data_IF_181458615838
#
_entry.id   IF_181458615838
#
_cell.length_a   1.000
_cell.length_b   1.000
_cell.length_c   1.000
_cell.angle_alpha   90.00
_cell.angle_beta   90.00
_cell.angle_gamma   90.00
#
_symmetry.space_group_name_H-M   'P 1'
#
loop_
_entity.id
_entity.type
_entity.pdbx_description
1 polymer ?
#
# COMPACT_ATOMS: atom_id res chain seq x y z
N UNK A 1 25.83 -6.47 5.99
CA UNK A 1 27.24 -5.59 5.83
C UNK A 1 26.92 -4.14 5.81
N UNK A 2 27.43 -2.52 6.42
CA UNK A 2 26.86 -2.01 6.26
C UNK A 2 27.89 -1.47 5.18
N UNK A 3 27.82 0.23 4.47
CA UNK A 3 28.21 0.49 3.55
C UNK A 3 29.66 1.00 3.70
N UNK A 4 29.93 1.48 5.27
CA UNK A 4 31.82 1.53 5.40
C UNK A 4 32.44 0.20 5.44
N UNK A 5 32.05 -0.90 5.75
CA UNK A 5 32.54 -2.04 5.82
C UNK A 5 32.64 -2.74 4.40
N UNK A 6 31.75 -2.26 3.67
CA UNK A 6 32.08 -2.71 2.42
C UNK A 6 33.13 -1.64 1.93
N UNK A 7 33.19 -0.66 1.77
CA UNK A 7 34.14 0.04 1.47
C UNK A 7 35.53 -0.52 1.78
N UNK A 8 35.64 -0.42 2.74
CA UNK A 8 36.73 -1.12 3.67
C UNK A 8 37.52 -2.38 2.90
N UNK A 9 36.75 -3.31 2.77
CA UNK A 9 36.88 -4.45 2.45
C UNK A 9 37.25 -4.18 0.85
N UNK A 10 36.72 -3.60 -0.12
CA UNK A 10 36.86 -3.16 -1.30
C UNK A 10 38.25 -2.79 -1.22
N UNK A 11 38.54 -1.55 -0.43
CA UNK A 11 40.02 -1.47 -0.55
C UNK A 11 40.96 -1.71 -0.14
N UNK A 12 40.68 -2.91 0.90
CA UNK A 12 41.53 -4.08 0.93
C UNK A 12 41.98 -5.17 -0.31
N UNK A 13 41.29 -5.60 -0.83
CA UNK A 13 41.53 -5.84 -2.02
C UNK A 13 42.72 -5.27 -2.92
N UNK A 14 42.09 -3.91 -3.06
CA UNK A 14 43.01 -2.94 -3.98
C UNK A 14 43.92 -2.94 -3.32
N UNK A 15 44.19 -2.80 -2.22
CA UNK A 15 45.82 -2.72 -1.67
C UNK A 15 46.51 -3.85 -2.00
N UNK A 16 46.05 -4.69 -1.96
CA UNK A 16 46.68 -6.49 -2.04
C UNK A 16 46.83 -6.74 -3.45
N UNK A 17 46.12 -6.39 -4.05
CA UNK A 17 46.34 -6.73 -5.89
C UNK A 17 46.07 -5.36 -6.92
N UNK A 18 45.84 -3.92 -6.49
CA UNK A 18 46.06 -3.08 -7.61
C UNK A 18 44.54 -2.85 -8.33
N UNK A 19 43.85 -3.59 -8.04
CA UNK A 19 42.47 -3.40 -8.94
C UNK A 19 41.26 -4.13 -7.99
N UNK A 20 39.87 -4.49 -8.43
CA UNK A 20 38.97 -4.88 -7.78
C UNK A 20 38.61 -5.69 -8.81
N UNK A 21 38.27 -7.03 -8.82
CA UNK A 21 37.44 -7.46 -10.07
C UNK A 21 35.82 -6.71 -10.03
N UNK A 22 34.88 -6.58 -10.92
CA UNK A 22 33.45 -6.94 -10.91
C UNK A 22 32.59 -8.05 -10.07
N UNK A 23 33.34 -8.99 -10.39
CA UNK A 23 32.48 -10.44 -9.46
C UNK A 23 32.46 -10.18 -7.64
N UNK A 24 33.89 -9.64 -7.00
CA UNK A 24 34.38 -9.19 -6.09
C UNK A 24 33.56 -7.73 -5.64
N UNK A 25 33.33 -7.28 -6.35
CA UNK A 25 32.65 -5.93 -6.03
C UNK A 25 31.31 -6.47 -5.78
N UNK A 26 30.77 -6.99 -6.89
CA UNK A 26 28.86 -7.33 -7.21
C UNK A 26 28.58 -8.68 -5.53
N UNK A 27 29.71 -9.42 -5.08
CA UNK A 27 29.75 -10.11 -3.82
C UNK A 27 29.56 -9.42 -2.75
N UNK A 28 30.09 -8.34 -2.49
CA UNK A 28 30.55 -7.11 -1.81
C UNK A 28 29.09 -6.15 -1.31
N UNK A 29 28.99 -6.02 -2.56
CA UNK A 29 28.08 -4.78 -2.55
C UNK A 29 26.46 -6.14 -2.02
N UNK A 30 26.52 -7.02 -2.56
CA UNK A 30 25.15 -8.27 -2.62
C UNK A 30 25.04 -8.16 -1.09
N UNK A 31 25.92 -8.23 0.17
CA UNK A 31 26.30 -8.37 1.57
C UNK A 31 25.48 -6.76 2.24
N UNK A 32 25.59 -5.90 1.42
CA UNK A 32 25.30 -4.61 2.00
C UNK A 32 23.81 -4.75 2.61
N UNK A 33 23.52 -4.56 3.76
CA UNK A 33 21.87 -4.49 4.05
C UNK A 33 21.48 -3.22 3.62
N UNK A 34 20.54 -3.36 2.46
CA UNK A 34 19.67 -3.02 2.18
C UNK A 34 18.74 -1.94 3.43
N UNK A 35 18.70 -0.33 3.00
CA UNK A 35 17.07 -0.14 4.46
C UNK A 35 15.60 -1.33 3.62
N UNK A 36 15.23 -1.53 4.96
CA UNK A 36 14.22 -2.44 4.22
C UNK A 36 12.71 -1.09 4.61
N UNK A 37 12.45 -0.87 3.56
CA UNK A 37 11.33 -0.27 3.66
C UNK A 37 10.01 -0.97 3.98
N UNK A 38 8.97 0.09 4.93
CA UNK A 38 8.29 -0.70 6.15
C UNK A 38 7.15 -0.57 4.85
N UNK A 39 6.00 -1.18 4.65
CA UNK A 39 4.56 -0.60 4.66
C UNK A 39 3.64 -0.05 5.44
N UNK A 40 3.07 1.41 5.17
CA UNK A 40 2.54 2.03 6.22
C UNK A 40 1.41 2.36 5.45
N UNK A 41 0.04 2.76 6.65
CA UNK A 41 -0.96 3.42 6.13
C UNK A 41 -1.33 4.69 5.69
N UNK A 42 -2.20 5.20 4.88
CA UNK A 42 -2.24 6.40 4.25
C UNK A 42 -1.86 7.48 4.73
N UNK A 43 -3.15 7.11 5.79
CA UNK A 43 -2.99 8.25 7.36
C UNK A 43 -2.79 8.08 7.88
N UNK A 44 -1.07 7.84 8.13
CA UNK A 44 0.35 7.10 8.69
C UNK A 44 1.32 7.99 7.70
N UNK A 45 1.49 7.77 6.59
CA UNK A 45 2.13 8.04 5.56
C UNK A 45 2.11 10.06 5.38
N UNK A 46 0.75 10.18 5.64
CA UNK A 46 0.20 11.28 5.23
C UNK A 46 1.02 12.25 6.75
N UNK A 47 0.84 12.03 7.47
CA UNK A 47 1.20 12.05 9.25
C UNK A 47 2.50 12.45 9.12
N UNK A 48 3.55 11.63 8.71
CA UNK A 48 4.98 11.39 8.33
C UNK A 48 5.40 12.69 7.89
N UNK A 49 4.65 12.64 6.26
CA UNK A 49 5.36 13.87 5.56
C UNK A 49 4.58 15.41 6.45
N UNK A 50 3.52 15.52 7.00
CA UNK A 50 3.03 16.64 7.60
C UNK A 50 4.46 16.85 8.69
N UNK A 51 4.57 16.26 9.38
CA UNK A 51 5.25 16.29 10.21
C UNK A 51 6.60 16.63 10.21
N UNK A 52 7.47 16.14 8.94
CA UNK A 52 8.68 16.75 8.19
C UNK A 52 8.56 18.10 7.56
N UNK A 53 7.27 18.35 6.98
CA UNK A 53 6.60 19.50 6.15
C UNK A 53 6.63 20.38 7.21
N UNK A 54 6.66 20.25 8.44
CA UNK A 54 6.81 21.15 9.97
C UNK A 54 7.68 21.52 10.16
N UNK A 55 8.87 20.75 10.22
CA UNK A 55 10.25 20.89 10.59
C UNK A 55 10.00 19.73 12.17
N UNK A 56 8.92 19.19 12.50
CA UNK A 56 9.16 17.89 13.41
C UNK A 56 10.14 17.47 13.23
N UNK A 57 11.18 17.07 14.44
CA UNK A 57 11.52 15.91 14.90
C UNK A 57 10.82 14.54 15.20
N UNK A 58 11.28 13.55 14.80
CA UNK A 58 10.96 11.99 14.95
C UNK A 58 9.94 11.76 16.59
N UNK A 59 10.99 12.57 17.60
CA UNK A 59 10.34 12.70 18.86
C UNK A 59 9.46 13.00 18.75
N UNK A 60 8.63 14.55 18.39
CA UNK A 60 7.92 15.17 18.39
C UNK A 60 6.63 14.68 17.50
N UNK A 61 6.98 14.11 16.66
CA UNK A 61 5.74 13.57 15.69
C UNK A 61 5.43 12.33 15.92
N UNK A 62 6.23 11.47 16.81
CA UNK A 62 5.78 10.21 17.47
C UNK A 62 5.05 10.49 18.71
N UNK A 63 5.54 11.69 19.65
CA UNK A 63 4.37 11.76 21.11
C UNK A 63 3.24 12.81 20.91
N UNK A 64 3.15 13.35 20.05
CA UNK A 64 1.59 13.68 19.38
C UNK A 64 1.37 13.72 18.21
N UNK A 65 0.48 12.19 18.09
CA UNK A 65 0.09 11.81 17.04
C UNK A 65 -1.41 12.81 17.02
N UNK A 66 -1.67 12.99 15.54
CA UNK A 66 -3.44 12.76 16.08
C UNK A 66 -4.10 11.46 16.00
N UNK A 67 -5.55 11.57 16.27
CA UNK A 67 -6.49 10.24 17.32
C UNK A 67 -6.11 9.18 16.32
N UNK A 68 -6.24 9.35 15.25
CA UNK A 68 -5.99 8.43 14.06
C UNK A 68 -4.54 7.50 14.48
N UNK A 69 -3.82 8.35 13.95
CA UNK A 69 -2.49 7.71 14.06
C UNK A 69 -1.95 7.39 15.46
N UNK A 70 -2.55 7.85 16.82
CA UNK A 70 -2.49 7.55 18.14
C UNK A 70 -2.75 6.19 18.30
N UNK A 71 -4.14 5.91 17.65
CA UNK A 71 -5.10 4.63 17.41
C UNK A 71 -4.23 3.59 17.01
N UNK A 72 -3.41 3.78 16.17
CA UNK A 72 -2.87 3.06 15.20
C UNK A 72 -0.90 2.66 16.22
N UNK A 73 -0.43 3.85 16.53
CA UNK A 73 0.89 3.56 17.37
C UNK A 73 0.29 3.16 18.83
N UNK A 74 -0.62 2.81 19.14
CA UNK A 74 -0.92 1.65 20.42
C UNK A 74 -0.43 0.52 20.22
N UNK A 75 -0.31 -0.04 19.04
CA UNK A 75 0.81 -1.66 19.15
C UNK A 75 1.99 -1.15 18.37
N UNK A 76 2.74 -1.98 19.20
CA UNK A 76 3.95 -2.30 19.73
C UNK A 76 4.73 -1.99 18.75
N UNK A 77 4.40 -3.00 17.52
CA UNK A 77 4.99 -3.40 16.25
C UNK A 77 4.43 -2.22 15.32
N UNK A 78 3.82 -1.32 15.63
CA UNK A 78 3.26 -0.62 14.67
C UNK A 78 4.36 1.00 15.19
N UNK A 79 5.12 1.03 16.19
CA UNK A 79 5.99 2.04 16.61
C UNK A 79 7.04 1.69 16.11
N UNK A 80 7.96 0.58 16.14
CA UNK A 80 8.98 0.38 15.44
C UNK A 80 8.47 0.34 13.44
N UNK A 81 7.48 0.19 13.39
CA UNK A 81 7.13 0.36 11.66
C UNK A 81 7.15 1.93 11.15
N UNK A 82 6.29 2.75 12.09
CA UNK A 82 6.45 4.40 12.38
C UNK A 82 8.49 4.70 12.13
N UNK A 83 9.30 4.23 12.78
CA UNK A 83 10.59 4.86 13.14
C UNK A 83 11.48 4.56 11.85
N UNK A 84 10.88 3.04 11.34
CA UNK A 84 11.69 2.72 9.97
C UNK A 84 11.19 3.39 9.41
N UNK A 85 9.77 3.57 8.92
CA UNK A 85 9.13 4.68 7.90
C UNK A 85 9.83 5.95 8.00
N UNK A 86 10.64 6.52 9.46
CA UNK A 86 10.82 7.80 9.27
C UNK A 86 12.14 8.22 9.02
N UNK A 87 13.08 7.01 8.89
CA UNK A 87 14.44 6.99 8.67
C UNK A 87 14.57 6.22 7.37
N UNK A 88 14.24 5.47 7.18
CA UNK A 88 14.71 4.41 5.87
C UNK A 88 14.01 4.72 5.03
N UNK A 89 12.52 5.43 5.08
CA UNK A 89 11.07 5.88 4.08
C UNK A 89 10.00 4.27 4.06
N UNK A 90 9.30 4.92 3.43
CA UNK A 90 8.17 3.92 3.69
C UNK A 90 7.27 3.53 2.26
N UNK A 91 6.72 2.43 2.08
CA UNK A 91 5.50 2.31 0.99
C UNK A 91 4.26 2.26 1.91
N UNK A 92 3.31 3.17 0.81
CA UNK A 92 2.20 3.11 1.15
C UNK A 92 0.82 2.21 0.71
N UNK A 93 0.30 1.71 2.06
CA UNK A 93 -0.41 0.24 1.96
C UNK A 93 -1.53 0.66 0.95
N UNK A 94 -1.60 -0.13 -0.11
CA UNK A 94 -2.29 -0.02 -1.37
C UNK A 94 -4.26 -0.32 -0.32
N UNK A 95 -4.76 0.82 -0.91
CA UNK A 95 -6.15 0.50 -0.38
C UNK A 95 -6.59 -0.66 -0.82
N UNK A 96 -7.24 -1.47 -0.50
CA UNK A 96 -8.05 -2.48 -0.77
C UNK A 96 -9.24 -2.24 -1.75
N UNK A 97 -9.32 -2.41 -2.95
CA UNK A 97 -10.76 -2.55 -3.42
C UNK A 97 -11.56 -3.27 -2.99
N UNK A 98 -12.55 -3.37 -3.95
CA UNK A 98 -13.93 -4.37 -4.31
C UNK A 98 -14.56 -3.91 -5.82
N UNK A 99 -15.21 -5.21 -5.47
CA UNK A 99 -16.58 -4.99 -6.22
C UNK A 99 -17.24 -5.66 -5.93
N UNK A 100 -18.80 -5.46 -5.79
CA UNK A 100 -19.74 -5.85 -5.64
C UNK A 100 -21.15 -5.89 -6.65
N UNK A 101 -20.94 -7.49 -6.67
CA UNK A 101 -22.15 -8.16 -7.26
C UNK A 101 -23.24 -8.46 -6.52
N UNK A 102 -24.56 -7.80 -6.96
CA UNK A 102 -25.97 -8.12 -6.62
C UNK A 102 -26.63 -9.45 -6.94
N UNK A 103 -26.52 -10.76 -6.22
CA UNK A 103 -27.42 -11.88 -7.46
C UNK A 103 -28.80 -11.48 -7.43
N UNK A 104 -29.20 -11.46 -8.45
CA UNK A 104 -30.04 -11.82 -9.19
C UNK A 104 -30.54 -12.99 -10.05
N UNK A 105 -31.29 -13.70 -8.98
CA UNK A 105 -31.14 -15.56 -9.79
C UNK A 105 -32.51 -15.75 -10.83
N UNK A 106 -33.02 -14.60 -11.26
CA UNK A 106 -33.99 -14.70 -11.83
C UNK A 106 -33.95 -14.04 -13.19
N UNK A 107 -32.46 -12.97 -13.24
CA UNK A 107 -32.57 -12.51 -14.60
C UNK A 107 -31.16 -12.42 -14.64
N UNK A 108 -30.99 -13.28 -15.80
CA UNK A 108 -29.89 -14.14 -16.37
C UNK A 108 -29.04 -13.37 -17.45
N UNK A 109 -29.69 -12.46 -18.18
CA UNK A 109 -29.14 -11.44 -19.11
C UNK A 109 -28.28 -9.80 -18.66
N UNK A 110 -28.55 -9.83 -17.75
CA UNK A 110 -28.27 -8.49 -16.59
C UNK A 110 -27.75 -8.63 -15.52
N UNK A 111 -26.37 -7.82 -15.10
CA UNK A 111 -25.63 -8.17 -14.16
C UNK A 111 -26.10 -7.39 -13.26
N UNK A 112 -26.45 -6.85 -12.00
CA UNK A 112 -26.44 -5.71 -11.11
C UNK A 112 -25.77 -5.79 -10.13
N UNK A 113 -24.83 -4.43 -10.10
CA UNK A 113 -23.42 -4.28 -9.47
C UNK A 113 -23.22 -3.13 -8.71
N UNK A 114 -22.37 -2.38 -7.75
CA UNK A 114 -21.89 -1.27 -7.34
C UNK A 114 -21.23 -0.55 -7.96
N UNK A 115 -21.42 0.64 -8.46
CA UNK A 115 -20.05 1.71 -9.23
C UNK A 115 -20.65 3.17 -8.33
N UNK A 116 -19.51 3.85 -8.78
CA UNK A 116 -19.16 4.94 -8.18
C UNK A 116 -19.06 6.10 -9.49
N UNK A 117 -19.94 6.99 -9.28
CA UNK A 117 -20.66 8.31 -10.44
C UNK A 117 -20.36 9.68 -9.00
N UNK A 118 -19.56 10.53 -9.48
CA UNK A 118 -19.21 11.75 -9.00
C UNK A 118 -19.25 11.55 -7.78
N UNK A 119 -18.25 10.62 -7.15
CA UNK A 119 -18.44 10.43 -5.51
C UNK A 119 -19.27 9.94 -4.79
N UNK A 120 -20.64 9.20 -5.14
CA UNK A 120 -21.16 8.49 -4.60
C UNK A 120 -21.57 7.28 -5.31
N UNK A 121 -21.98 6.37 -4.12
CA UNK A 121 -22.26 4.99 -4.59
C UNK A 121 -23.51 4.68 -5.32
N UNK A 122 -23.92 3.91 -6.03
CA UNK A 122 -25.24 3.78 -6.81
C UNK A 122 -25.28 1.76 -7.39
N UNK A 123 -26.48 1.62 -7.03
CA UNK A 123 -26.57 0.49 -7.69
C UNK A 123 -27.23 0.64 -9.13
N UNK A 124 -25.90 -0.01 -10.15
CA UNK A 124 -25.68 -0.15 -11.16
C UNK A 124 -26.23 -1.53 -12.40
N UNK A 125 -26.03 -1.52 -13.62
CA UNK A 125 -26.10 -2.94 -14.46
C UNK A 125 -25.90 -2.48 -15.97
N UNK A 126 -25.40 -3.76 -16.05
CA UNK A 126 -24.52 -3.84 -17.36
C UNK A 126 -25.36 -5.14 -17.97
N UNK A 127 -25.63 -5.05 -19.62
CA UNK A 127 -26.86 -6.32 -20.15
C UNK A 127 -25.29 -7.13 -20.68
N UNK A 128 -25.97 -8.07 -20.89
CA UNK A 128 -25.02 -9.11 -21.99
C UNK A 128 -25.53 -9.29 -23.12
N UNK A 129 -25.48 -8.56 -24.34
CA UNK A 129 -25.46 -8.79 -25.51
C UNK A 129 -25.11 -9.90 -26.06
N UNK A 130 -23.81 -10.49 -25.54
CA UNK A 130 -23.52 -12.46 -26.39
C UNK A 130 -23.60 -13.15 -25.25
N UNK A 131 -23.46 -14.53 -26.13
CA UNK A 131 -23.81 -15.77 -25.26
C UNK A 131 -22.98 -15.99 -23.92
N UNK A 132 -21.91 -15.18 -23.94
CA UNK A 132 -21.12 -15.60 -22.92
C UNK A 132 -21.18 -13.84 -21.77
N UNK A 133 -20.74 -13.96 -20.87
CA UNK A 133 -20.70 -13.00 -19.63
C UNK A 133 -19.62 -11.73 -19.57
N UNK A 134 -19.58 -10.83 -19.87
CA UNK A 134 -18.53 -9.80 -20.33
C UNK A 134 -17.95 -9.35 -19.09
N UNK A 135 -17.58 -9.49 -18.15
CA UNK A 135 -17.10 -9.29 -16.78
C UNK A 135 -16.19 -8.07 -17.26
N UNK A 136 -16.40 -7.15 -17.91
CA UNK A 136 -15.44 -6.26 -18.32
C UNK A 136 -15.42 -4.81 -16.83
N UNK A 137 -16.88 -4.95 -16.58
CA UNK A 137 -17.32 -4.11 -15.57
C UNK A 137 -16.45 -4.51 -14.52
N UNK A 138 -16.00 -5.33 -13.55
CA UNK A 138 -15.29 -5.17 -12.68
C UNK A 138 -13.78 -5.02 -12.76
N UNK A 139 -13.76 -4.92 -14.08
CA UNK A 139 -11.91 -3.92 -14.33
C UNK A 139 -12.60 -2.32 -14.18
N UNK A 140 -13.82 -2.25 -14.91
CA UNK A 140 -13.95 -0.38 -14.87
C UNK A 140 -13.35 0.01 -13.22
N UNK A 141 -12.88 1.11 -13.13
CA UNK A 141 -12.51 2.16 -11.93
C UNK A 141 -13.56 2.49 -11.31
N UNK A 142 -14.41 2.73 -11.98
CA UNK A 142 -15.84 3.19 -11.10
C UNK A 142 -16.64 2.01 -10.03
N UNK A 143 -15.99 0.60 -10.37
CA UNK A 143 -16.96 -0.46 -9.79
C UNK A 143 -15.43 -0.88 -8.81
N UNK A 144 -14.35 -0.45 -9.14
CA UNK A 144 -13.54 -1.11 -7.62
C UNK A 144 -14.04 0.15 -6.79
N UNK A 145 -14.52 -0.27 -5.63
CA UNK A 145 -14.88 1.10 -4.17
C UNK A 145 -14.11 0.10 -3.11
N UNK A 146 -13.64 1.22 -2.36
CA UNK A 146 -13.43 0.79 -1.01
C UNK A 146 -14.34 0.19 0.02
N UNK A 147 -13.55 -0.24 1.05
CA UNK A 147 -14.85 -0.44 2.14
C UNK A 147 -15.48 0.55 2.46
N UNK A 148 -15.01 1.97 3.17
CA UNK A 148 -15.94 2.99 3.35
C UNK A 148 -16.76 3.38 2.37
N UNK A 149 -16.68 3.45 1.34
CA UNK A 149 -17.68 3.55 -0.08
C UNK A 149 -18.80 2.79 -0.01
N UNK A 150 -18.65 1.35 0.27
CA UNK A 150 -19.58 0.29 0.17
C UNK A 150 -20.16 0.78 1.51
N UNK A 151 -19.62 0.58 2.47
CA UNK A 151 -20.28 0.44 4.10
C UNK A 151 -21.32 1.52 4.22
N UNK A 152 -21.24 2.91 3.57
CA UNK A 152 -21.80 3.92 4.23
C UNK A 152 -23.13 3.69 3.72
N UNK A 153 -23.48 3.01 3.06
CA UNK A 153 -24.91 3.16 1.97
C UNK A 153 -25.32 1.91 1.78
N UNK A 154 -24.87 0.91 1.65
CA UNK A 154 -24.63 0.06 1.24
C UNK A 154 -24.13 -1.27 2.03
N UNK A 155 -24.17 -1.09 3.02
CA UNK A 155 -23.40 -2.27 4.45
C UNK A 155 -24.40 -3.69 3.96
N UNK A 156 -25.07 -3.94 3.96
CA UNK A 156 -25.87 -4.72 3.68
C UNK A 156 -25.44 -5.95 2.38
N UNK A 157 -24.97 -4.90 1.63
CA UNK A 157 -24.00 -5.49 -0.22
C UNK A 157 -22.53 -6.16 0.39
N UNK A 158 -22.11 -5.72 1.49
CA UNK A 158 -20.45 -6.01 1.67
C UNK A 158 -20.69 -7.55 1.22
N UNK A 159 -21.15 -8.45 1.68
CA UNK A 159 -21.50 -9.92 2.07
C UNK A 159 -21.37 -10.31 0.53
N UNK A 160 -21.78 -9.42 -0.36
CA UNK A 160 -21.37 -9.67 -2.19
C UNK A 160 -19.72 -9.43 -2.75
N UNK A 161 -19.00 -8.86 -1.57
CA UNK A 161 -17.50 -8.41 -1.96
C UNK A 161 -17.09 -9.51 -2.78
N UNK A 162 -16.34 -9.28 -3.59
CA UNK A 162 -14.71 -9.43 -4.14
C UNK A 162 -13.81 -8.50 -4.38
N UNK A 163 -12.77 -8.71 -4.01
CA UNK A 163 -11.58 -8.59 -3.92
C UNK A 163 -10.60 -8.34 -5.36
N UNK A 164 -9.87 -6.68 -5.85
CA UNK A 164 -9.66 -6.99 -7.11
C UNK A 164 -8.10 -6.38 -6.76
#
# INVERSE_FOLDING_TARGET
>A
MNKQEAIEKLTNIANGTGWVTCTSACNIISQIHEPQTVVVPKFVAEWIEKTKSLGWSFKVALNNPIDSVYGWLANRNNQETFARAWLDGYEIEREKLYTVEIPDPNCLDVVTFLCKENGKVFIGGDIFWDELPNYNWKKEPENQLTESEIKQDFEWAWQFREEV
#
